data_IF_452267479821
#
_entry.id   IF_452267479821
#
_cell.length_a   1.000
_cell.length_b   1.000
_cell.length_c   1.000
_cell.angle_alpha   90.00
_cell.angle_beta   90.00
_cell.angle_gamma   90.00
#
_symmetry.space_group_name_H-M   'P 1'
#
loop_
_entity.id
_entity.type
_entity.pdbx_description
1 polymer ?
#
# COMPACT_ATOMS: atom_id res chain seq x y z
N UNK A 1 13.03 -1.96 5.53
CA UNK A 1 12.44 -2.20 3.92
C UNK A 1 12.68 -3.58 2.94
N UNK A 2 11.82 -4.53 2.96
CA UNK A 2 12.37 -5.52 1.81
C UNK A 2 12.51 -5.53 0.57
N UNK A 3 13.66 -5.01 -0.14
CA UNK A 3 13.71 -5.00 -1.19
C UNK A 3 14.27 -6.51 -2.08
N UNK A 4 13.49 -7.35 -3.15
CA UNK A 4 13.46 -8.17 -4.00
C UNK A 4 12.87 -8.16 -5.15
N UNK A 5 14.30 -8.72 -6.38
CA UNK A 5 13.48 -8.81 -7.53
C UNK A 5 12.52 -10.10 -8.26
N UNK A 6 11.43 -9.93 -8.60
CA UNK A 6 10.89 -10.76 -9.45
C UNK A 6 10.66 -10.47 -11.05
N UNK A 7 10.04 -12.09 -11.76
CA UNK A 7 10.23 -11.68 -13.02
C UNK A 7 8.73 -11.99 -13.48
N UNK A 8 7.92 -11.46 -13.98
CA UNK A 8 6.69 -12.32 -14.60
C UNK A 8 6.20 -13.40 -14.25
N UNK A 9 5.18 -13.19 -13.46
CA UNK A 9 4.66 -14.66 -12.92
C UNK A 9 5.28 -14.82 -11.62
N UNK A 10 5.91 -14.68 -11.38
CA UNK A 10 6.96 -14.55 -9.95
C UNK A 10 6.20 -13.67 -8.64
N UNK A 11 5.75 -13.84 -7.37
CA UNK A 11 4.89 -13.22 -6.49
C UNK A 11 6.00 -12.89 -5.16
N UNK A 12 5.53 -12.13 -4.39
CA UNK A 12 5.33 -11.93 -3.12
C UNK A 12 4.67 -12.05 -2.60
N UNK A 13 4.55 -12.57 -0.99
CA UNK A 13 3.72 -12.87 0.17
C UNK A 13 3.62 -11.82 1.27
N UNK A 14 2.53 -11.04 1.39
CA UNK A 14 2.51 -10.18 2.87
C UNK A 14 1.92 -10.89 3.62
N UNK A 15 2.24 -11.29 4.62
CA UNK A 15 1.99 -12.21 5.77
C UNK A 15 1.21 -13.30 5.06
N UNK A 16 -0.01 -14.52 5.47
CA UNK A 16 -0.77 -15.79 4.95
C UNK A 16 -1.69 -15.07 3.67
N UNK A 17 -2.04 -14.07 4.01
CA UNK A 17 -3.34 -13.46 3.39
C UNK A 17 -2.73 -12.95 1.85
N UNK A 18 -2.33 -12.20 1.98
CA UNK A 18 -2.00 -11.04 0.62
C UNK A 18 -0.46 -11.48 -0.31
N UNK A 19 -0.96 -11.71 -1.62
CA UNK A 19 -0.27 -12.07 -2.67
C UNK A 19 0.45 -11.25 -3.55
N UNK A 20 1.54 -10.84 -3.93
CA UNK A 20 1.55 -9.35 -4.86
C UNK A 20 2.16 -10.03 -6.23
N UNK A 21 1.65 -10.05 -6.81
CA UNK A 21 1.81 -11.13 -8.16
C UNK A 21 2.79 -9.86 -9.51
N UNK A 22 3.67 -10.36 -10.16
CA UNK A 22 4.30 -9.38 -11.34
C UNK A 22 3.61 -9.87 -12.06
N UNK A 23 2.99 -9.51 -13.08
CA UNK A 23 1.37 -9.96 -14.13
C UNK A 23 2.93 -9.70 -15.55
N UNK A 24 3.59 -8.40 -15.62
CA UNK A 24 3.58 -7.80 -16.86
C UNK A 24 4.94 -6.67 -16.42
N UNK A 25 5.82 -6.64 -17.32
CA UNK A 25 7.04 -5.78 -17.64
C UNK A 25 6.96 -5.33 -19.06
N UNK A 26 6.84 -4.11 -18.70
CA UNK A 26 6.55 -3.56 -20.22
C UNK A 26 7.20 -1.90 -20.12
N UNK A 27 8.19 -1.16 -20.96
CA UNK A 27 8.84 0.30 -21.17
C UNK A 27 8.57 0.98 -19.82
N UNK A 28 9.17 0.25 -18.96
CA UNK A 28 9.14 1.13 -17.73
C UNK A 28 8.08 1.09 -16.72
N UNK A 29 6.78 -0.24 -17.09
CA UNK A 29 5.86 -0.26 -16.20
C UNK A 29 5.62 -1.33 -16.21
N UNK A 30 5.49 -2.01 -14.46
CA UNK A 30 5.11 -3.15 -13.97
C UNK A 30 3.73 -2.90 -13.67
N UNK A 31 3.00 -4.08 -14.35
CA UNK A 31 1.80 -4.63 -14.22
C UNK A 31 1.73 -5.82 -13.06
N UNK A 32 0.54 -5.05 -12.12
CA UNK A 32 0.76 -6.01 -10.00
C UNK A 32 -0.40 -6.44 -10.08
N UNK A 33 -0.66 -7.54 -9.83
CA UNK A 33 -1.83 -8.03 -9.40
C UNK A 33 -1.67 -8.20 -8.12
N UNK A 34 -2.84 -8.07 -6.91
CA UNK A 34 -2.83 -8.46 -5.72
C UNK A 34 -4.28 -8.97 -5.40
N UNK A 35 -3.53 -10.23 -4.65
CA UNK A 35 -4.32 -10.58 -3.85
C UNK A 35 -4.59 -10.59 -2.21
N UNK A 36 -6.04 -10.37 -1.81
CA UNK A 36 -6.46 -9.99 -0.91
C UNK A 36 -7.58 -10.21 0.14
N UNK A 37 -7.54 -10.72 1.45
CA UNK A 37 -9.05 -10.62 1.34
C UNK A 37 -9.81 -9.41 1.25
N UNK A 38 -10.99 -9.53 1.55
CA UNK A 38 -12.27 -8.62 1.56
C UNK A 38 -11.66 -7.19 2.70
N UNK A 39 -11.42 -7.53 3.85
CA UNK A 39 -11.66 -6.74 4.75
C UNK A 39 -10.12 -5.91 4.77
N UNK A 40 -9.37 -6.17 3.48
CA UNK A 40 -7.96 -5.23 3.28
C UNK A 40 -8.15 -4.59 1.64
N UNK A 41 -7.89 -3.48 2.12
CA UNK A 41 -8.50 -2.69 0.95
C UNK A 41 -6.93 -2.09 0.41
N UNK A 42 -7.13 -2.43 -0.91
CA UNK A 42 -5.92 -2.58 -1.90
C UNK A 42 -6.19 -1.14 -3.07
N UNK A 43 -5.53 -0.38 -3.06
CA UNK A 43 -5.40 1.08 -3.37
C UNK A 43 -4.01 1.73 -4.18
N UNK A 44 -3.67 1.89 -4.92
CA UNK A 44 -3.03 2.65 -5.79
C UNK A 44 -2.96 4.08 -4.58
N UNK A 45 -1.27 4.08 -4.81
CA UNK A 45 -1.24 5.03 -3.37
C UNK A 45 -2.14 6.63 -3.54
N UNK A 46 -2.23 7.11 -4.77
CA UNK A 46 -3.04 8.68 -5.12
C UNK A 46 -4.26 7.95 -4.44
N UNK A 47 -5.07 7.19 -4.74
CA UNK A 47 -6.30 6.75 -4.46
C UNK A 47 -5.97 6.69 -2.64
N UNK A 48 -5.16 6.19 -2.35
CA UNK A 48 -4.90 5.80 -0.53
C UNK A 48 -4.66 7.03 -0.14
N UNK A 49 -3.98 8.27 -0.58
CA UNK A 49 -3.89 9.32 -0.17
C UNK A 49 -5.28 10.01 0.05
N UNK A 50 -6.11 10.30 -1.10
CA UNK A 50 -7.55 10.84 -0.63
C UNK A 50 -8.40 10.24 0.49
N UNK A 51 -8.31 8.99 0.39
CA UNK A 51 -9.66 7.96 1.61
C UNK A 51 -8.97 8.61 2.76
N UNK A 52 -7.48 8.71 2.95
CA UNK A 52 -6.88 8.96 4.40
C UNK A 52 -7.75 10.24 4.87
N UNK A 53 -7.41 11.12 3.54
CA UNK A 53 -7.57 12.94 4.06
C UNK A 53 -9.21 13.21 4.49
N UNK A 54 -9.87 12.25 3.62
CA UNK A 54 -11.77 12.36 3.94
C UNK A 54 -11.40 11.41 5.38
N UNK A 55 -10.96 10.71 6.17
CA UNK A 55 -10.96 10.29 7.77
C UNK A 55 -10.70 10.89 7.99
N UNK A 56 -9.52 11.84 7.76
CA UNK A 56 -9.06 12.72 8.73
C UNK A 56 -9.96 13.79 8.74
N UNK A 57 -10.44 14.52 8.03
CA UNK A 57 -11.03 15.38 8.06
C UNK A 57 -12.48 15.04 9.00
N UNK A 58 -13.32 13.85 8.58
CA UNK A 58 -14.43 13.74 9.31
C UNK A 58 -13.92 13.32 10.54
N UNK A 59 -12.98 12.61 11.03
CA UNK A 59 -12.42 12.44 12.12
C UNK A 59 -11.83 14.18 13.52
N UNK A 60 -11.71 14.76 12.35
CA UNK A 60 -11.36 16.47 12.91
C UNK A 60 -12.73 16.67 13.10
N UNK A 61 -13.63 16.84 12.40
CA UNK A 61 -14.63 17.37 12.67
C UNK A 61 -15.71 16.85 13.56
N UNK A 62 -15.09 15.70 13.93
CA UNK A 62 -15.88 14.75 14.95
C UNK A 62 -14.87 15.28 16.60
N UNK A 63 -14.05 15.51 16.58
CA UNK A 63 -13.38 15.38 17.40
C UNK A 63 -12.72 14.24 17.75
N UNK A 64 -12.56 13.23 16.71
CA UNK A 64 -12.02 12.15 17.06
C UNK A 64 -10.32 11.90 16.72
N UNK A 65 -10.00 10.58 16.95
CA UNK A 65 -8.19 10.49 16.62
C UNK A 65 -8.49 9.88 15.13
N UNK A 66 -7.70 10.46 14.48
CA UNK A 66 -7.43 9.87 12.97
C UNK A 66 -6.12 9.69 12.30
N UNK A 67 -5.97 9.07 11.66
CA UNK A 67 -5.34 8.28 10.88
C UNK A 67 -3.72 9.32 10.63
N UNK A 68 -2.54 8.96 10.64
CA UNK A 68 -1.62 9.52 9.86
C UNK A 68 -2.02 9.62 8.25
N UNK A 69 -1.54 10.97 7.57
CA UNK A 69 -1.27 10.82 6.22
C UNK A 69 -0.07 10.50 5.40
N UNK A 70 1.18 9.84 6.44
CA UNK A 70 2.26 8.66 5.88
C UNK A 70 2.06 7.63 5.82
N UNK A 71 2.89 7.48 4.27
CA UNK A 71 3.09 6.15 3.96
C UNK A 71 3.41 5.11 4.87
N UNK A 72 3.72 3.57 4.70
CA UNK A 72 4.34 2.56 5.49
C UNK A 72 5.47 2.78 4.91
N UNK A 73 6.02 3.47 3.84
CA UNK A 73 7.63 3.06 3.45
C UNK A 73 7.91 4.48 3.97
N UNK A 74 7.46 5.82 4.30
CA UNK A 74 7.80 6.58 4.67
C UNK A 74 8.16 7.00 6.22
N UNK A 75 7.44 6.11 6.88
CA UNK A 75 6.89 5.82 8.40
C UNK A 75 8.66 5.22 8.40
N UNK A 76 8.69 4.03 8.19
CA UNK A 76 10.30 3.29 8.02
C UNK A 76 11.62 4.30 7.49
N UNK A 77 10.94 4.73 6.64
CA UNK A 77 12.39 5.67 6.53
C UNK A 77 12.92 6.80 7.87
N UNK A 78 12.04 7.39 8.44
CA UNK A 78 11.85 7.67 9.38
C UNK A 78 12.48 6.97 10.66
N UNK A 79 12.11 5.78 11.21
CA UNK A 79 12.57 5.03 12.12
C UNK A 79 13.88 4.66 11.82
N UNK A 80 14.43 4.80 10.17
CA UNK A 80 15.85 4.14 10.12
C UNK A 80 16.63 5.40 10.42
N UNK A 81 16.64 6.67 10.87
CA UNK A 81 17.70 7.18 10.66
C UNK A 81 18.39 7.40 12.66
#
# INVERSE_FOLDING_TARGET
MLVCSRKPGESVMIGDDIEVVVLKVHEGRVKLGVAAPRDVPVHRLEIWKREIERRIAEAKAKGSAYPRLRTPRERQEDDAA
#
